data_IF_181241537661
#
_entry.id   IF_181241537661
#
_cell.length_a   1.000
_cell.length_b   1.000
_cell.length_c   1.000
_cell.angle_alpha   90.00
_cell.angle_beta   90.00
_cell.angle_gamma   90.00
#
_symmetry.space_group_name_H-M   'P 1'
#
loop_
_entity.id
_entity.type
_entity.pdbx_description
1 polymer ?
#
# COMPACT_ATOMS: atom_id res chain seq x y z
N UNK A 1 6.67 -0.81 -12.62
CA UNK A 1 7.32 -0.21 -11.53
C UNK A 1 6.02 -0.62 -10.44
N UNK A 2 6.31 -0.51 -9.39
CA UNK A 2 5.39 -1.44 -8.23
C UNK A 2 4.71 -0.02 -8.25
N UNK A 3 3.08 -0.54 -7.38
CA UNK A 3 2.22 0.46 -7.35
C UNK A 3 2.60 1.30 -5.83
N UNK A 4 3.41 0.92 -4.95
CA UNK A 4 4.16 1.61 -4.11
C UNK A 4 4.84 2.64 -4.31
N UNK A 5 5.63 2.72 -5.90
CA UNK A 5 6.04 3.90 -6.20
C UNK A 5 5.14 5.37 -6.51
N UNK A 6 3.66 5.00 -6.81
CA UNK A 6 3.21 5.49 -6.88
C UNK A 6 1.74 6.12 -6.29
N UNK A 7 2.33 5.46 -4.73
CA UNK A 7 1.92 6.29 -3.63
C UNK A 7 2.23 7.59 -3.24
N UNK A 8 1.36 8.25 -2.77
CA UNK A 8 1.78 10.18 -2.80
C UNK A 8 0.82 10.26 -1.52
N UNK A 9 2.13 11.59 -0.98
CA UNK A 9 1.24 11.73 0.26
C UNK A 9 0.14 12.93 0.36
N UNK A 10 -1.10 12.99 0.50
CA UNK A 10 -1.84 14.17 0.33
C UNK A 10 -1.76 15.33 1.32
N UNK A 11 -1.73 16.57 0.90
CA UNK A 11 -1.07 17.79 1.30
C UNK A 11 0.33 17.53 1.55
N UNK A 12 1.25 17.06 0.91
CA UNK A 12 2.78 16.95 0.94
C UNK A 12 3.60 18.32 1.54
N UNK A 13 2.92 19.07 0.69
CA UNK A 13 3.77 20.52 1.11
C UNK A 13 3.14 21.21 2.32
N UNK A 14 1.82 21.07 2.64
CA UNK A 14 1.11 21.44 4.09
C UNK A 14 1.99 20.59 5.33
N UNK A 15 1.98 19.31 4.96
CA UNK A 15 2.88 18.76 5.59
C UNK A 15 4.53 18.88 5.86
N UNK A 16 5.25 19.07 4.68
CA UNK A 16 6.39 19.62 4.57
C UNK A 16 6.86 21.17 5.19
N UNK A 17 5.83 21.70 5.58
CA UNK A 17 5.80 22.94 6.21
C UNK A 17 5.60 22.76 7.60
N UNK A 18 4.77 22.30 7.92
CA UNK A 18 4.79 22.07 9.37
C UNK A 18 5.75 21.01 10.07
N UNK A 19 6.39 20.00 9.27
CA UNK A 19 7.42 19.25 10.20
C UNK A 19 8.80 20.45 9.92
N UNK A 20 8.84 21.59 8.99
CA UNK A 20 9.69 22.34 8.52
C UNK A 20 10.82 21.60 7.88
N UNK A 21 10.83 20.28 6.89
CA UNK A 21 11.74 19.40 6.52
C UNK A 21 11.15 19.34 4.53
N UNK A 22 11.66 18.90 4.36
CA UNK A 22 11.63 18.73 2.81
C UNK A 22 11.40 17.08 2.50
N UNK A 23 9.96 16.52 2.59
CA UNK A 23 10.16 15.41 2.45
C UNK A 23 9.58 15.04 1.22
N UNK A 24 9.83 13.73 0.47
CA UNK A 24 9.36 13.49 -0.79
C UNK A 24 7.65 13.50 -1.08
N UNK A 25 7.53 13.77 -2.25
CA UNK A 25 6.24 13.65 -2.73
C UNK A 25 5.47 12.06 -2.33
N UNK A 26 6.22 11.08 -2.28
CA UNK A 26 5.87 9.37 -2.32
C UNK A 26 6.04 9.18 -0.58
N UNK A 27 5.36 8.33 -0.60
CA UNK A 27 4.99 7.63 0.99
C UNK A 27 6.48 6.91 1.09
N UNK A 28 6.45 5.70 0.01
CA UNK A 28 7.88 4.85 -0.05
C UNK A 28 8.89 5.45 -0.64
N UNK A 29 9.05 6.46 -0.03
CA UNK A 29 10.14 7.26 -0.21
C UNK A 29 11.15 6.67 1.39
N UNK A 30 12.62 6.50 0.64
CA UNK A 30 13.70 6.19 1.65
C UNK A 30 13.69 7.34 2.84
N UNK A 31 13.53 8.49 2.55
CA UNK A 31 13.07 9.56 3.52
C UNK A 31 12.19 9.74 4.24
N UNK A 32 10.89 9.57 3.33
CA UNK A 32 9.85 9.44 4.25
C UNK A 32 9.81 8.43 4.74
N UNK A 33 10.58 7.08 4.54
CA UNK A 33 10.39 5.79 5.64
C UNK A 33 11.56 5.99 7.19
N UNK A 34 12.41 6.72 6.95
CA UNK A 34 12.73 7.55 7.38
C UNK A 34 12.64 8.33 8.50
N UNK A 35 11.71 9.21 7.84
CA UNK A 35 11.06 10.11 9.13
C UNK A 35 10.07 9.54 9.90
N UNK A 36 9.41 9.02 8.96
CA UNK A 36 7.92 7.93 9.62
C UNK A 36 8.34 6.91 10.71
N UNK A 37 9.61 6.36 10.40
CA UNK A 37 10.21 4.98 11.39
C UNK A 37 11.05 5.62 12.60
N UNK A 38 11.85 7.12 12.67
CA UNK A 38 12.14 7.72 13.82
C UNK A 38 11.15 8.85 14.76
N UNK A 39 10.00 8.73 13.94
CA UNK A 39 9.05 9.48 14.43
C UNK A 39 9.41 11.41 14.78
N UNK A 40 10.18 11.40 14.25
CA UNK A 40 10.88 13.08 14.27
C UNK A 40 10.14 14.43 13.77
N UNK A 41 9.83 14.82 14.75
CA UNK A 41 8.61 16.19 14.21
C UNK A 41 7.41 16.56 14.03
N UNK A 42 7.09 14.79 14.05
CA UNK A 42 5.56 14.54 14.23
C UNK A 42 4.82 15.03 15.16
N UNK A 43 5.09 15.68 16.25
CA UNK A 43 4.67 16.05 17.69
C UNK A 43 4.32 17.30 16.86
N UNK A 44 4.87 17.71 15.84
CA UNK A 44 4.31 19.44 15.31
C UNK A 44 3.34 19.32 14.34
N UNK A 45 2.83 18.39 13.72
CA UNK A 45 1.10 17.96 13.02
C UNK A 45 0.41 18.28 13.84
N UNK A 46 -0.81 18.93 13.42
CA UNK A 46 -1.97 18.81 14.17
C UNK A 46 -2.40 17.23 14.37
N UNK A 47 -3.38 16.90 15.36
CA UNK A 47 -3.79 16.34 16.16
C UNK A 47 -4.49 14.78 15.31
N UNK A 48 -5.47 15.34 14.59
CA UNK A 48 -6.15 14.54 13.37
C UNK A 48 -5.21 14.48 12.32
N UNK A 49 -4.15 15.06 11.65
CA UNK A 49 -2.72 14.44 10.98
C UNK A 49 -1.98 13.73 11.43
N UNK A 50 -1.26 13.81 12.68
CA UNK A 50 -0.90 12.73 13.34
C UNK A 50 -1.47 11.40 13.95
N UNK A 51 -2.34 11.30 14.24
CA UNK A 51 -3.11 10.52 14.63
C UNK A 51 -3.00 9.22 12.75
N UNK A 52 -3.41 9.67 12.03
CA UNK A 52 -2.81 9.09 10.53
C UNK A 52 -1.63 8.89 9.93
N UNK A 53 -1.10 9.42 10.70
CA UNK A 53 0.75 9.38 11.01
C UNK A 53 0.77 8.47 11.29
N UNK A 54 0.63 8.34 12.55
CA UNK A 54 0.76 6.93 13.60
C UNK A 54 0.04 5.83 13.30
N UNK A 55 -0.90 6.18 12.71
CA UNK A 55 -1.48 4.80 12.39
C UNK A 55 -0.90 3.69 10.86
N UNK A 56 -0.42 4.42 10.39
CA UNK A 56 0.18 4.14 8.97
C UNK A 56 1.62 3.37 9.37
N UNK A 57 2.44 4.06 10.35
CA UNK A 57 3.73 3.68 10.87
C UNK A 57 3.18 2.26 11.49
N UNK A 58 2.07 2.21 12.27
CA UNK A 58 1.81 1.13 13.31
C UNK A 58 1.43 -0.33 12.52
N UNK A 59 0.76 0.05 10.58
CA UNK A 59 0.32 -0.93 10.12
C UNK A 59 1.29 -1.41 9.57
N UNK A 60 2.37 -0.28 8.89
CA UNK A 60 3.10 -0.41 7.86
C UNK A 60 4.54 -0.99 8.10
N UNK A 61 4.93 -0.20 9.14
CA UNK A 61 6.23 -0.31 9.33
C UNK A 61 6.52 -1.08 10.70
N UNK A 62 5.84 -1.21 11.44
CA UNK A 62 6.12 -2.27 12.69
C UNK A 62 6.31 -3.81 11.99
N UNK A 63 7.54 -4.67 11.99
CA UNK A 63 8.38 -5.42 11.85
C UNK A 63 9.68 -5.29 13.05
N UNK A 64 9.75 -6.22 13.38
CA UNK A 64 10.97 -7.08 13.71
C UNK A 64 12.08 -7.23 12.74
N UNK A 65 12.82 -6.84 11.56
CA UNK A 65 13.73 -7.04 10.40
C UNK A 65 14.68 -6.00 11.24
N UNK A 66 15.93 -6.39 11.00
CA UNK A 66 17.16 -5.52 11.22
C UNK A 66 16.96 -4.17 10.21
N UNK A 67 16.25 -4.69 9.19
CA UNK A 67 16.51 -3.53 7.98
C UNK A 67 15.42 -2.78 8.01
N UNK A 68 14.45 -2.98 9.13
CA UNK A 68 13.24 -1.74 9.05
C UNK A 68 13.97 -0.52 8.96
N UNK A 69 13.02 0.51 7.96
CA UNK A 69 11.77 0.61 7.19
C UNK A 69 12.17 -0.40 6.07
N UNK A 70 13.43 -0.65 4.98
CA UNK A 70 14.21 -1.07 4.10
C UNK A 70 14.14 -2.29 4.02
N UNK A 71 13.73 -3.23 4.58
CA UNK A 71 13.32 -4.31 4.42
C UNK A 71 12.44 -5.31 3.68
N UNK A 72 11.64 -4.09 2.79
CA UNK A 72 10.49 -4.28 2.21
C UNK A 72 9.08 -4.46 2.74
N UNK A 73 9.10 -4.73 3.93
CA UNK A 73 7.66 -5.42 5.20
C UNK A 73 6.82 -3.90 4.73
N UNK A 74 7.11 -2.44 4.70
CA UNK A 74 6.14 -1.63 4.61
C UNK A 74 4.97 -1.84 3.08
N UNK A 75 6.21 -1.57 1.65
CA UNK A 75 5.74 -2.31 0.82
C UNK A 75 4.40 -3.23 0.70
N UNK A 76 5.07 -5.14 1.24
CA UNK A 76 4.47 -5.96 0.90
C UNK A 76 2.82 -5.91 1.82
N UNK A 77 3.05 -5.25 3.24
CA UNK A 77 1.94 -5.03 3.89
C UNK A 77 0.97 -4.07 3.36
N UNK A 78 1.41 -2.50 2.64
CA UNK A 78 0.77 -2.05 1.85
C UNK A 78 -0.45 -2.44 1.06
N UNK A 79 0.41 -3.26 -0.14
CA UNK A 79 -0.14 -4.39 -0.52
C UNK A 79 -0.95 -5.11 -0.50
N UNK A 80 -0.94 -5.80 0.32
CA UNK A 80 -1.88 -6.77 0.66
C UNK A 80 -3.12 -5.70 1.55
N UNK A 81 -3.17 -4.49 1.95
CA UNK A 81 -4.22 -4.08 2.43
C UNK A 81 -4.90 -3.55 1.29
N UNK A 82 -4.21 -3.21 0.04
CA UNK A 82 -4.97 -3.00 -1.18
C UNK A 82 -5.91 -3.99 -1.88
N UNK A 83 -5.05 -5.45 -1.51
CA UNK A 83 -5.41 -6.61 -1.82
C UNK A 83 -7.01 -6.92 -1.24
N UNK A 84 -6.70 -6.87 0.03
CA UNK A 84 -7.93 -7.36 1.25
C UNK A 84 -9.14 -6.23 0.98
N UNK A 85 -9.00 -4.67 0.64
CA UNK A 85 -9.74 -3.80 0.14
C UNK A 85 -10.59 -4.25 -1.21
N UNK A 86 -10.20 -4.97 -2.27
CA UNK A 86 -10.15 -5.34 -3.14
C UNK A 86 -11.37 -6.52 -3.38
N UNK A 87 -10.94 -7.80 -2.31
CA UNK A 87 -11.32 -8.23 -1.67
C UNK A 87 -12.83 -8.54 -1.38
N UNK A 88 -12.85 -7.17 -0.47
CA UNK A 88 -14.08 -6.99 -0.13
C UNK A 88 -15.50 -6.21 -0.79
N UNK A 89 -14.97 -5.68 -1.84
CA UNK A 89 -15.79 -5.48 -2.94
C UNK A 89 -15.46 -3.78 -3.57
N UNK A 90 -14.16 -2.93 -3.02
CA UNK A 90 -14.30 -2.15 -2.97
C UNK A 90 -13.80 -1.65 -4.71
N UNK A 91 -14.28 -1.42 -5.22
CA UNK A 91 -13.65 -0.70 -7.06
C UNK A 91 -12.05 0.53 -6.67
N UNK A 92 -11.51 0.68 -7.60
CA UNK A 92 -10.72 1.49 -7.75
C UNK A 92 -10.35 3.16 -6.60
N UNK A 93 -11.52 3.58 -7.41
CA UNK A 93 -11.63 4.77 -6.71
C UNK A 93 -11.97 4.86 -5.15
N UNK A 94 -13.08 3.64 -4.90
CA UNK A 94 -13.27 3.57 -3.32
C UNK A 94 -12.06 3.31 -2.85
N UNK A 95 -10.96 2.42 -3.08
CA UNK A 95 -9.40 2.08 -2.45
C UNK A 95 -8.95 3.55 -2.26
N UNK A 96 -8.85 4.11 -3.64
CA UNK A 96 -8.26 5.50 -3.20
C UNK A 96 -8.66 6.34 -2.03
N UNK A 97 -10.54 6.56 -2.19
CA UNK A 97 -10.66 7.18 -0.78
C UNK A 97 -10.46 6.86 0.76
N UNK A 98 -10.83 5.66 0.52
CA UNK A 98 -10.50 4.96 1.91
C UNK A 98 -8.55 4.82 2.41
N UNK A 99 -7.83 4.40 1.73
CA UNK A 99 -6.54 4.92 2.20
C UNK A 99 -6.24 6.14 2.14
N UNK A 100 -6.71 7.22 1.51
CA UNK A 100 -6.88 8.98 1.79
C UNK A 100 -7.31 9.29 2.98
N UNK A 101 -8.48 8.28 3.35
CA UNK A 101 -8.98 8.86 4.86
C UNK A 101 -8.54 8.24 5.42
N UNK A 102 -7.79 7.07 5.90
CA UNK A 102 -7.28 6.64 6.68
C UNK A 102 -5.66 6.84 7.28
N UNK A 103 -5.06 6.87 5.65
CA UNK A 103 -3.54 7.14 5.93
C UNK A 103 -3.06 8.75 5.20
N UNK A 104 -4.03 9.53 5.15
CA UNK A 104 -3.78 10.60 4.13
C UNK A 104 -2.25 10.24 2.74
N UNK A 105 -2.62 9.09 2.15
CA UNK A 105 -1.42 8.83 1.14
C UNK A 105 -2.96 8.29 -0.18
N UNK A 106 -2.43 8.61 -1.39
CA UNK A 106 -3.41 9.01 -2.52
C UNK A 106 -2.64 7.77 -3.52
N UNK A 107 -3.12 7.27 -4.64
CA UNK A 107 -2.80 7.34 -5.86
C UNK A 107 -3.75 7.45 -6.91
N UNK A 108 -3.53 7.57 -8.25
CA UNK A 108 -4.46 8.13 -9.45
C UNK A 108 -5.30 6.95 -9.44
N UNK A 109 -6.25 6.81 -9.79
CA UNK A 109 -7.36 5.45 -9.64
C UNK A 109 -7.15 4.68 -11.03
N UNK A 110 -6.41 5.12 -12.03
CA UNK A 110 -5.92 4.02 -12.82
C UNK A 110 -5.06 3.45 -12.75
N UNK A 111 -3.57 3.88 -11.53
CA UNK A 111 -2.83 3.64 -11.44
C UNK A 111 -3.07 1.95 -10.16
N UNK A 112 -4.15 2.18 -9.32
CA UNK A 112 -5.11 1.15 -8.75
C UNK A 112 -5.25 0.46 -9.63
N UNK A 113 -6.34 0.72 -11.13
CA UNK A 113 -6.65 -0.81 -11.59
C UNK A 113 -5.83 -0.90 -12.54
N UNK A 114 -4.54 -0.26 -12.92
CA UNK A 114 -3.39 -1.25 -13.52
C UNK A 114 -2.72 -2.15 -12.61
N UNK A 115 -2.50 -1.88 -11.50
CA UNK A 115 -1.83 -2.65 -10.07
C UNK A 115 -3.33 -3.82 -9.95
N UNK A 116 -4.55 -3.76 -9.80
CA UNK A 116 -5.43 -4.82 -9.54
C UNK A 116 -5.64 -5.75 -11.37
N UNK A 117 -5.42 -5.16 -12.14
CA UNK A 117 -5.81 -5.81 -13.87
C UNK A 117 -4.23 -6.41 -13.77
N UNK A 118 -3.07 -6.14 -13.09
CA UNK A 118 -1.72 -6.91 -13.23
C UNK A 118 -2.19 -8.06 -12.25
N UNK A 119 -2.24 -7.70 -11.05
CA UNK A 119 -2.86 -8.62 -10.12
C UNK A 119 -3.51 -10.08 -10.80
N UNK A 120 -4.53 -10.03 -11.31
CA UNK A 120 -5.54 -10.80 -12.28
C UNK A 120 -4.75 -11.29 -13.04
N UNK A 121 -3.92 -10.74 -14.05
CA UNK A 121 -2.96 -11.66 -15.03
C UNK A 121 -1.79 -12.51 -14.50
N UNK A 122 -1.78 -12.06 -13.26
CA UNK A 122 -0.58 -12.51 -12.49
C UNK A 122 -1.27 -14.51 -12.12
N UNK A 123 -1.84 -13.83 -11.66
CA UNK A 123 -3.15 -15.02 -10.90
C UNK A 123 -3.20 -15.93 -11.91
N UNK A 124 -3.55 -15.54 -13.14
CA UNK A 124 -4.65 -16.09 -14.96
C UNK A 124 -2.83 -17.05 -14.56
N UNK A 125 -2.13 -16.48 -15.12
CA UNK A 125 -0.46 -17.23 -15.64
C UNK A 125 -0.47 -18.53 -14.28
N UNK A 126 -0.35 -18.57 -13.07
CA UNK A 126 0.06 -19.20 -12.04
C UNK A 126 -1.27 -20.14 -11.84
N UNK A 127 -2.73 -19.91 -12.41
CA UNK A 127 -3.59 -21.27 -12.59
C UNK A 127 -3.17 -21.93 -13.50
N UNK A 128 -3.04 -21.47 -14.66
CA UNK A 128 -2.01 -21.93 -16.13
C UNK A 128 -1.11 -23.20 -15.61
N UNK A 129 0.04 -22.72 -14.60
CA UNK A 129 1.02 -23.18 -14.42
C UNK A 129 0.52 -24.71 -13.46
N UNK A 130 -0.39 -24.10 -12.72
CA UNK A 130 -1.16 -25.16 -11.78
C UNK A 130 -1.81 -26.48 -12.57
N UNK A 131 -2.28 -25.79 -13.19
CA UNK A 131 -3.26 -27.08 -14.21
C UNK A 131 -1.98 -27.90 -14.70
N UNK A 132 -0.89 -27.51 -15.29
CA UNK A 132 0.21 -27.86 -15.87
C UNK A 132 0.65 -29.28 -15.08
N UNK A 133 0.74 -28.62 -13.66
CA UNK A 133 1.50 -29.35 -12.93
C UNK A 133 0.86 -30.10 -12.49
N UNK A 134 -0.73 -30.10 -12.23
CA UNK A 134 -1.07 -31.55 -11.70
C UNK A 134 -1.92 -30.79 -9.84
N UNK A 135 -1.67 -30.08 -10.01
CA UNK A 135 -1.52 -29.60 -8.39
C UNK A 135 -2.76 -29.00 -8.30
N UNK A 136 -4.07 -29.71 -8.06
CA UNK A 136 -5.57 -29.41 -8.16
C UNK A 136 -5.53 -28.19 -6.91
N UNK A 137 -5.09 -28.44 -5.71
CA UNK A 137 -5.59 -27.45 -4.68
C UNK A 137 -5.09 -26.56 -4.85
N UNK A 138 -3.89 -25.91 -5.44
CA UNK A 138 -3.38 -24.76 -6.02
C UNK A 138 -4.10 -23.92 -6.82
N UNK A 139 -4.64 -25.09 -7.95
CA UNK A 139 -5.76 -24.05 -8.92
C UNK A 139 -6.54 -23.68 -8.33
N UNK A 140 -7.19 -24.48 -7.59
CA UNK A 140 -8.10 -23.81 -6.71
C UNK A 140 -8.09 -22.59 -5.41
N UNK A 141 -7.30 -22.64 -5.05
CA UNK A 141 -7.00 -21.47 -4.02
C UNK A 141 -6.57 -20.29 -5.13
N UNK A 142 -5.97 -20.42 -6.35
CA UNK A 142 -5.45 -19.50 -7.49
C UNK A 142 -7.03 -18.57 -7.85
N UNK A 143 -7.51 -19.81 -8.20
CA UNK A 143 -9.01 -19.30 -9.19
C UNK A 143 -9.58 -18.41 -7.99
N UNK A 144 -9.99 -19.08 -6.88
CA UNK A 144 -10.69 -17.95 -5.65
C UNK A 144 -10.08 -16.78 -5.54
N UNK A 145 -8.80 -16.71 -5.46
CA UNK A 145 -8.15 -15.04 -5.42
C UNK A 145 -8.17 -14.36 -6.39
N UNK A 146 -8.58 -15.14 -7.54
CA UNK A 146 -8.36 -14.35 -8.64
C UNK A 146 -10.04 -13.81 -9.08
N UNK A 147 -10.89 -14.37 -8.69
CA UNK A 147 -12.36 -13.81 -8.58
C UNK A 147 -12.33 -12.73 -7.64
N UNK A 148 -11.90 -13.07 -6.30
CA UNK A 148 -12.04 -11.45 -5.39
C UNK A 148 -11.03 -10.47 -6.12
N UNK A 149 -10.10 -10.75 -7.05
CA UNK A 149 -9.61 -9.30 -7.61
C UNK A 149 -10.55 -8.79 -8.89
N UNK A 150 -11.23 -9.37 -9.52
CA UNK A 150 -12.33 -9.28 -10.48
C UNK A 150 -13.62 -8.91 -10.23
N UNK A 151 -14.30 -8.53 -9.05
CA UNK A 151 -15.47 -8.13 -8.49
C UNK A 151 -15.88 -6.64 -9.04
#
# INVERSE_FOLDING_TARGET
MAITDKIYIKNHRQLSSQLETNIPKGAFKGATLDMLFQGDGLEKLDDATRDRVLDFTQDFLDCGCDNNPYCGCPERKFIRYLLELRAQGLGPDAIVDVMTDDYMVYAYSGDVLSFLDNGVRTLEAAEGLARVDGADEKYDEIRQAKRELER
#
